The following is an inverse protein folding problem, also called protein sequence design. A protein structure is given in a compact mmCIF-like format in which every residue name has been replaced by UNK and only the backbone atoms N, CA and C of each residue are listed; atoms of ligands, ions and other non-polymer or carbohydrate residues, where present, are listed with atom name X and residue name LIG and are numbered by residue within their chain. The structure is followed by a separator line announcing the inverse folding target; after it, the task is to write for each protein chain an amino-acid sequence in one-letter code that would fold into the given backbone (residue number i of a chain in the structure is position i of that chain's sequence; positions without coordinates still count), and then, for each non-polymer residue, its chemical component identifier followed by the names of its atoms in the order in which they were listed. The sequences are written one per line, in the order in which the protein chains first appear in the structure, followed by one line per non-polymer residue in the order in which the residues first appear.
data_IF_047023937651
#
_entry.id   IF_047023937651
#
_cell.length_a   1.000
_cell.length_b   1.000
_cell.length_c   1.000
_cell.angle_alpha   90.00
_cell.angle_beta   90.00
_cell.angle_gamma   90.00
#
_symmetry.space_group_name_H-M   'P 1'
#
loop_
_entity.id
_entity.type
_entity.pdbx_description
1 polymer ?
#
# COMPACT_ATOMS: atom_id res chain seq x y z
N UNK A 1 -18.11 7.13 24.14
CA UNK A 1 -17.75 5.88 23.46
C UNK A 1 -17.74 6.20 21.40
N UNK A 2 -16.91 6.62 21.75
CA UNK A 2 -17.03 6.67 19.94
C UNK A 2 -16.83 5.11 19.10
N UNK A 3 -17.77 5.40 18.52
CA UNK A 3 -17.97 4.32 17.58
C UNK A 3 -17.49 3.96 16.83
N UNK A 4 -16.00 3.03 16.63
CA UNK A 4 -15.31 2.90 15.37
C UNK A 4 -16.17 3.11 14.14
N UNK A 5 -16.15 3.26 13.12
CA UNK A 5 -16.65 3.29 11.94
C UNK A 5 -16.34 1.40 11.33
N UNK A 6 -17.41 1.57 10.77
CA UNK A 6 -17.35 -0.06 10.29
C UNK A 6 -16.83 -0.05 8.49
N UNK A 7 -15.90 -0.94 8.67
CA UNK A 7 -15.33 -0.52 7.28
C UNK A 7 -16.14 -1.36 6.21
N UNK A 8 -16.18 -1.17 5.10
CA UNK A 8 -16.71 -0.70 4.02
C UNK A 8 -16.67 -1.95 2.93
N UNK A 9 -15.05 -1.71 2.82
CA UNK A 9 -14.45 -2.30 1.55
C UNK A 9 -14.61 -4.30 2.31
N UNK A 10 -15.11 -4.65 1.22
CA UNK A 10 -14.97 -6.30 1.31
C UNK A 10 -13.77 -7.00 1.88
N UNK A 11 -13.68 -7.65 3.03
CA UNK A 11 -12.99 -8.37 3.86
C UNK A 11 -11.78 -7.54 4.53
N UNK A 12 -11.81 -6.60 4.02
CA UNK A 12 -11.05 -5.54 4.81
C UNK A 12 -10.98 -5.36 6.59
N UNK A 13 -12.12 -5.56 7.16
CA UNK A 13 -11.79 -6.24 8.28
C UNK A 13 -11.21 -7.24 8.76
N UNK A 14 -11.27 -8.52 8.13
CA UNK A 14 -9.97 -8.85 8.63
C UNK A 14 -8.62 -8.82 7.82
N UNK A 15 -8.24 -8.58 6.97
CA UNK A 15 -7.03 -8.27 6.75
C UNK A 15 -6.55 -7.28 7.45
N UNK A 16 -6.76 -5.98 7.97
CA UNK A 16 -6.85 -5.15 9.04
C UNK A 16 -6.31 -6.24 10.55
N UNK A 17 -7.07 -6.53 10.75
CA UNK A 17 -6.70 -7.39 11.95
C UNK A 17 -4.84 -8.39 12.02
N UNK A 18 -5.04 -8.45 10.46
CA UNK A 18 -3.70 -9.00 10.19
C UNK A 18 -2.45 -8.27 10.02
N UNK A 19 -3.01 -7.20 9.64
CA UNK A 19 -2.01 -6.14 9.75
C UNK A 19 -1.77 -5.71 11.05
N UNK A 20 -2.56 -5.02 12.14
CA UNK A 20 -2.30 -4.90 13.60
C UNK A 20 -1.59 -5.71 14.24
N UNK A 21 -2.16 -7.29 14.31
CA UNK A 21 -0.99 -8.24 15.08
C UNK A 21 0.47 -7.85 14.20
N UNK A 22 0.79 -8.32 12.80
CA UNK A 22 2.15 -7.61 12.56
C UNK A 22 2.76 -6.37 13.24
N UNK A 23 1.71 -4.92 13.12
CA UNK A 23 2.22 -4.05 13.94
C UNK A 23 2.79 -4.31 15.53
N UNK A 24 2.05 -5.02 16.06
CA UNK A 24 1.95 -5.56 17.47
C UNK A 24 3.09 -6.36 17.63
N UNK A 25 3.98 -7.40 16.45
CA UNK A 25 5.10 -7.69 16.37
C UNK A 25 6.16 -6.88 16.21
N UNK A 26 6.17 -5.86 15.13
CA UNK A 26 7.01 -4.74 14.95
C UNK A 26 7.38 -3.88 16.16
N UNK A 27 6.45 -3.44 16.84
CA UNK A 27 6.30 -2.91 18.24
C UNK A 27 6.93 -3.23 19.18
N UNK A 28 6.61 -4.92 19.68
CA UNK A 28 7.38 -5.88 20.56
C UNK A 28 8.62 -6.03 20.13
N UNK A 29 9.42 -6.13 18.87
CA UNK A 29 10.88 -6.66 18.42
C UNK A 29 11.49 -5.03 18.54
N UNK A 30 10.99 -4.01 17.65
CA UNK A 30 11.54 -3.05 17.52
C UNK A 30 11.44 -1.90 18.35
N UNK A 31 10.57 -1.90 19.12
CA UNK A 31 9.94 -0.55 20.45
C UNK A 31 9.02 0.26 18.89
N UNK A 32 8.60 1.14 19.89
CA UNK A 32 8.14 2.43 18.97
C UNK A 32 9.39 3.75 18.05
N UNK A 33 9.14 3.79 16.66
CA UNK A 33 10.25 3.83 16.18
C UNK A 33 9.44 5.38 15.34
N UNK A 34 10.60 6.41 15.71
CA UNK A 34 10.46 7.96 15.37
C UNK A 34 11.63 7.95 14.25
N UNK A 35 11.41 8.02 13.00
CA UNK A 35 12.69 8.52 11.84
C UNK A 35 12.11 9.92 11.41
N UNK A 36 13.01 10.67 10.30
CA UNK A 36 12.70 11.23 9.73
C UNK A 36 12.33 10.81 8.24
N UNK A 37 11.04 11.41 7.37
CA UNK A 37 10.71 10.77 6.36
C UNK A 37 11.51 10.35 5.42
N UNK A 38 12.82 11.34 5.09
CA UNK A 38 13.66 10.59 4.41
C UNK A 38 13.32 11.08 2.33
N UNK A 39 12.24 11.36 2.24
CA UNK A 39 11.34 10.75 0.96
C UNK A 39 11.58 12.24 0.18
N UNK A 40 11.01 12.77 -1.14
CA UNK A 40 11.46 13.66 -1.67
C UNK A 40 12.06 14.01 -2.73
N UNK A 41 13.26 12.94 -2.54
CA UNK A 41 14.75 13.62 -3.29
C UNK A 41 14.40 13.36 -4.99
N UNK A 42 15.42 13.97 -5.70
CA UNK A 42 15.01 14.20 -6.97
C UNK A 42 15.71 12.80 -7.81
N UNK A 43 15.86 11.62 -7.28
CA UNK A 43 16.10 10.57 -7.48
C UNK A 43 14.62 9.62 -7.19
N UNK A 44 14.14 9.59 -6.47
CA UNK A 44 12.77 9.59 -5.85
C UNK A 44 11.74 9.88 -7.15
N UNK A 45 11.62 11.12 -7.18
CA UNK A 45 10.81 11.59 -8.58
C UNK A 45 11.01 11.45 -9.83
N UNK A 46 12.34 10.78 -10.15
CA UNK A 46 12.54 9.99 -11.39
C UNK A 46 11.78 8.75 -11.63
N UNK A 47 11.94 8.09 -9.85
CA UNK A 47 11.33 6.80 -10.12
C UNK A 47 10.27 6.53 -10.23
N UNK A 48 9.33 7.38 -9.52
CA UNK A 48 8.31 7.84 -9.35
C UNK A 48 7.53 7.79 -11.19
N UNK A 49 8.47 8.70 -12.39
CA UNK A 49 7.55 8.84 -12.86
C UNK A 49 8.13 8.08 -14.12
N UNK A 50 8.88 6.71 -13.92
CA UNK A 50 9.33 5.89 -14.41
C UNK A 50 8.70 4.60 -13.84
N UNK A 51 8.09 4.35 -12.51
CA UNK A 51 6.98 3.25 -12.53
C UNK A 51 5.20 4.11 -12.86
N UNK A 52 5.44 5.39 -12.61
CA UNK A 52 4.25 5.96 -13.23
C UNK A 52 3.92 5.15 -15.03
N UNK A 53 4.63 5.74 -15.88
CA UNK A 53 5.26 5.15 -17.25
C UNK A 53 4.98 4.16 -17.40
N UNK A 54 5.21 3.22 -16.64
CA UNK A 54 5.14 1.94 -16.70
C UNK A 54 3.94 0.94 -16.75
N UNK A 55 3.36 1.54 -14.90
CA UNK A 55 1.99 1.24 -14.86
C UNK A 55 1.02 1.82 -16.18
N UNK A 56 0.61 2.77 -16.54
CA UNK A 56 0.56 3.18 -17.57
C UNK A 56 0.71 2.48 -18.53
N UNK A 57 1.55 2.17 -19.32
CA UNK A 57 2.05 0.73 -20.51
C UNK A 57 1.48 -0.17 -20.21
N UNK A 58 1.57 -1.17 -18.91
CA UNK A 58 1.21 -2.05 -18.96
C UNK A 58 -0.57 -2.08 -18.51
N UNK A 59 -1.02 -1.13 -18.09
CA UNK A 59 -2.86 -1.08 -17.92
C UNK A 59 -3.05 -0.89 -19.30
N UNK A 60 -2.63 -0.05 -20.01
CA UNK A 60 -3.28 0.40 -21.96
C UNK A 60 -2.89 -0.99 -22.76
N UNK A 61 -1.57 -2.03 -22.46
CA UNK A 61 -1.66 -3.15 -23.09
C UNK A 61 -2.58 -4.06 -22.32
N UNK A 62 -3.29 -4.51 -21.36
CA UNK A 62 -3.97 -5.57 -20.82
C UNK A 62 -3.22 -6.19 -19.70
N UNK A 63 -1.86 -6.04 -19.37
CA UNK A 63 -0.73 -6.69 -18.88
C UNK A 63 -0.33 -5.87 -17.66
N UNK A 64 -1.28 -5.19 -17.06
CA UNK A 64 -1.19 -4.78 -15.77
C UNK A 64 -1.07 -5.67 -14.41
N UNK A 65 -0.14 -5.56 -13.61
CA UNK A 65 0.46 -6.91 -12.53
C UNK A 65 -0.37 -5.85 -10.88
N UNK A 66 -0.38 -6.82 -10.36
CA UNK A 66 -0.41 -5.85 -8.73
C UNK A 66 1.25 -5.56 -8.54
N UNK A 67 1.97 -6.00 -9.44
CA UNK A 67 3.59 -5.53 -8.56
C UNK A 67 3.71 -4.21 -9.35
N UNK A 68 3.01 -3.96 -10.28
CA UNK A 68 2.96 -2.48 -11.01
C UNK A 68 2.39 -1.50 -10.35
N UNK A 69 1.41 -1.38 -9.84
CA UNK A 69 0.49 -0.68 -8.80
C UNK A 69 1.17 -0.19 -7.92
N UNK A 70 1.15 -1.53 -7.11
CA UNK A 70 1.77 -1.51 -5.53
C UNK A 70 3.43 -0.52 -5.80
N UNK A 71 4.24 -0.89 -6.69
CA UNK A 71 5.20 -0.11 -7.39
C UNK A 71 5.26 1.53 -7.54
N UNK A 72 4.20 1.47 -8.65
CA UNK A 72 3.79 2.88 -8.21
C UNK A 72 3.62 3.34 -7.45
N UNK A 73 2.78 3.64 -6.75
CA UNK A 73 2.03 4.00 -5.18
C UNK A 73 2.97 3.90 -4.12
N UNK A 74 4.05 2.89 -4.17
CA UNK A 74 5.44 2.91 -3.53
C UNK A 74 6.12 4.27 -3.80
N UNK A 75 6.43 4.39 -5.18
CA UNK A 75 7.11 5.54 -5.67
C UNK A 75 6.90 6.99 -5.46
N UNK A 76 5.62 7.03 -5.79
CA UNK A 76 4.89 8.13 -5.80
C UNK A 76 4.79 8.83 -4.18
N UNK A 77 4.38 8.01 -3.20
CA UNK A 77 4.97 8.19 -1.60
C UNK A 77 6.33 8.41 -1.53
N UNK A 78 7.03 7.37 -1.86
CA UNK A 78 8.72 8.16 -1.45
C UNK A 78 9.03 9.70 -2.52
N UNK A 79 8.36 9.98 -3.56
CA UNK A 79 8.67 11.16 -4.18
C UNK A 79 7.97 12.22 -3.54
N UNK A 80 7.27 12.31 -2.53
CA UNK A 80 6.32 13.23 -2.13
C UNK A 80 7.24 13.56 -0.78
N UNK A 81 7.27 15.16 -0.60
CA UNK A 81 8.13 15.70 0.42
C UNK A 81 7.20 16.98 1.03
N UNK A 82 6.01 16.91 0.83
CA UNK A 82 4.67 17.53 1.85
C UNK A 82 4.51 16.72 2.40
N UNK A 83 4.14 16.61 3.98
CA UNK A 83 3.67 15.22 4.72
C UNK A 83 2.72 15.43 4.79
N UNK A 84 1.15 15.81 4.24
CA UNK A 84 -0.24 15.98 4.26
C UNK A 84 -0.05 15.13 2.76
N UNK A 85 0.10 15.27 2.05
CA UNK A 85 0.74 14.56 0.93
C UNK A 85 1.19 13.05 0.84
N UNK A 86 2.55 12.98 1.96
CA UNK A 86 3.73 11.83 1.76
C UNK A 86 2.27 10.85 2.78
N UNK A 87 1.15 11.15 3.42
CA UNK A 87 0.38 10.65 4.67
C UNK A 87 -0.74 9.92 3.38
N UNK A 88 -1.29 11.15 2.62
CA UNK A 88 -2.41 10.58 1.63
C UNK A 88 -1.87 9.34 0.47
N UNK A 89 -0.53 9.23 0.06
CA UNK A 89 0.10 8.44 -0.71
C UNK A 89 0.60 7.24 0.11
N UNK A 90 0.97 7.32 1.06
CA UNK A 90 1.36 6.18 2.33
C UNK A 90 -0.31 5.35 2.29
N UNK A 91 -0.87 6.06 2.62
CA UNK A 91 -2.74 5.51 2.73
C UNK A 91 -3.16 4.40 1.35
N UNK A 92 -2.82 4.97 0.24
CA UNK A 92 -2.83 4.59 -0.51
C UNK A 92 -1.93 2.91 -1.15
N UNK A 93 -0.61 3.39 -0.89
CA UNK A 93 0.07 2.23 -0.29
C UNK A 93 -0.22 1.04 -0.08
N UNK A 94 -0.76 0.80 1.28
CA UNK A 94 -1.73 0.47 2.60
C UNK A 94 -2.84 -0.40 1.88
N UNK A 95 -3.35 0.83 1.38
CA UNK A 95 -5.03 0.35 -0.12
C UNK A 95 -4.73 -0.65 -1.05
N UNK A 96 -3.32 -0.29 -1.37
CA UNK A 96 -3.21 -1.46 -2.50
C UNK A 96 -2.74 -2.55 -2.07
N UNK A 97 -1.85 -2.81 -0.88
CA UNK A 97 -1.43 -3.95 -0.15
C UNK A 97 -2.36 -4.51 -0.04
N UNK A 98 -3.59 -3.84 0.77
CA UNK A 98 -4.89 -4.75 1.24
C UNK A 98 -5.44 -5.43 0.38
N UNK A 99 -5.74 -4.75 -0.99
CA UNK A 99 -6.34 -5.02 -1.84
C UNK A 99 -5.73 -6.85 -2.62
N UNK A 100 -4.14 -6.49 -3.19
CA UNK A 100 -4.03 -7.53 -3.13
C UNK A 100 -3.98 -8.83 -2.78
N UNK A 101 -3.98 -8.25 -0.92
CA UNK A 101 -3.95 -9.31 -0.21
C UNK A 101 -5.19 -10.23 -0.25
N UNK A 102 -6.69 -8.90 -0.48
CA UNK A 102 -8.21 -9.96 -0.84
C UNK A 102 -8.16 -10.60 -1.71
N UNK A 103 -7.47 -10.61 -2.92
CA UNK A 103 -7.25 -11.03 -4.56
C UNK A 103 -6.54 -11.89 -3.91
N UNK A 104 -5.32 -12.32 -3.70
CA UNK A 104 -5.00 -13.73 -3.10
C UNK A 104 -5.79 -14.33 -2.26
N UNK A 105 -6.12 -14.32 -1.51
CA UNK A 105 -7.28 -14.76 -0.55
C UNK A 105 -8.76 -15.71 -1.54
N UNK A 106 -8.99 -14.52 -2.36
CA UNK A 106 -10.13 -14.91 -3.25
C UNK A 106 -9.92 -15.87 -4.07
N UNK A 107 -8.78 -15.88 -5.15
CA UNK A 107 -7.98 -16.96 -5.87
C UNK A 107 -7.83 -18.00 -4.86
N UNK A 108 -7.49 -18.50 -3.83
CA UNK A 108 -7.05 -19.31 -3.46
C UNK A 108 -8.38 -19.80 -3.02
N UNK A 109 -9.75 -19.27 -2.47
CA UNK A 109 -10.77 -19.95 -1.86
C UNK A 109 -11.71 -20.27 -3.21
N UNK A 110 -10.99 -19.74 -4.45
CA UNK A 110 -11.98 -20.09 -5.38
C UNK A 110 -11.49 -21.36 -5.89
N UNK A 111 -10.06 -21.66 -5.86
CA UNK A 111 -9.26 -23.03 -6.47
C UNK A 111 -9.39 -24.00 -5.29
N UNK A 112 -10.31 -23.68 -4.12
CA UNK A 112 -10.57 -24.59 -3.45
C UNK A 112 -12.35 -25.48 -3.75
N UNK A 113 -12.71 -24.69 -4.56
CA UNK A 113 -14.21 -24.97 -5.09
C UNK A 113 -14.28 -26.06 -6.43
#
# INVERSE_FOLDING_TARGET
MTTQPTLAAPGLDRHTVEVDAERQRQIARFGDQHHPDGTGSATDRKRADEARRHCDHTTRTGRLTWNDILTEEGCEALAESDPDLLRTELVQVAAGALAWISELVSRTEGLAR
#
